data_IF_444811129666
#
_entry.id   IF_444811129666
#
_cell.length_a   1.000
_cell.length_b   1.000
_cell.length_c   1.000
_cell.angle_alpha   90.00
_cell.angle_beta   90.00
_cell.angle_gamma   90.00
#
_symmetry.space_group_name_H-M   'P 1'
#
loop_
_entity.id
_entity.type
_entity.pdbx_description
1 polymer ?
#
# COMPACT_ATOMS: atom_id res chain seq x y z
N UNK A 1 -8.28 14.87 3.30
CA UNK A 1 -7.48 14.66 2.60
C UNK A 1 -8.03 12.67 1.83
N UNK A 2 -8.50 12.37 0.90
CA UNK A 2 -8.56 11.04 0.51
C UNK A 2 -7.31 10.36 0.39
N UNK A 3 -7.01 9.06 0.56
CA UNK A 3 -5.83 8.32 0.12
C UNK A 3 -6.09 7.22 -0.96
N UNK A 4 -5.58 7.23 -1.90
CA UNK A 4 -5.93 6.50 -3.30
C UNK A 4 -4.77 5.93 -2.85
N UNK A 5 -4.15 4.32 -3.22
CA UNK A 5 -2.78 3.74 -3.49
C UNK A 5 -3.38 2.68 -4.05
N UNK A 6 -3.17 2.90 -5.15
CA UNK A 6 -2.98 1.72 -6.46
C UNK A 6 -1.82 0.57 -6.29
N UNK A 7 -1.93 -0.73 -5.79
CA UNK A 7 -1.11 -1.51 -6.02
C UNK A 7 0.21 -1.83 -6.86
N UNK A 8 -0.28 -1.05 -8.03
CA UNK A 8 0.90 -1.60 -8.78
C UNK A 8 1.84 -0.43 -9.08
N UNK A 9 1.84 0.15 -8.07
CA UNK A 9 2.99 1.41 -7.83
C UNK A 9 3.95 0.62 -7.54
N UNK A 10 4.12 -0.51 -6.92
CA UNK A 10 5.13 -1.38 -6.38
C UNK A 10 6.23 -2.09 -7.21
N UNK A 11 7.06 -2.27 -7.20
CA UNK A 11 8.29 -3.26 -8.18
C UNK A 11 7.62 -4.25 -8.14
N UNK A 12 7.35 -5.24 -9.56
CA UNK A 12 7.26 -6.27 -9.64
C UNK A 12 7.58 -7.41 -9.16
N UNK A 13 9.16 -6.72 -8.72
CA UNK A 13 10.18 -8.09 -7.94
C UNK A 13 9.92 -7.98 -6.82
N UNK A 14 9.65 -7.13 -6.27
CA UNK A 14 9.32 -6.95 -4.69
C UNK A 14 7.99 -7.51 -4.22
N UNK A 15 6.37 -6.81 -4.80
CA UNK A 15 5.04 -7.11 -4.93
C UNK A 15 4.44 -7.36 -6.39
N UNK A 16 4.71 -8.32 -6.64
CA UNK A 16 3.25 -8.42 -8.29
C UNK A 16 1.88 -8.24 -7.77
N UNK A 17 1.35 -7.40 -8.01
CA UNK A 17 -0.08 -6.94 -7.42
C UNK A 17 -1.24 -7.30 -8.76
N UNK A 18 -0.20 -7.20 -10.07
CA UNK A 18 -1.60 -7.29 -11.49
C UNK A 18 -0.34 -7.23 -12.39
N UNK A 19 -0.95 -7.07 -13.11
CA UNK A 19 -0.11 -7.35 -15.03
C UNK A 19 0.20 -5.83 -15.26
N UNK A 20 0.06 -4.58 -14.55
CA UNK A 20 0.63 -3.42 -14.89
C UNK A 20 1.11 -3.06 -14.09
N UNK A 21 2.19 -3.54 -13.04
CA UNK A 21 3.27 -2.88 -12.42
C UNK A 21 4.58 -2.93 -13.65
N UNK A 22 5.17 -2.09 -13.03
CA UNK A 22 6.51 -1.49 -13.82
C UNK A 22 7.98 -1.70 -12.92
N UNK A 23 9.14 -2.48 -13.43
CA UNK A 23 10.25 -2.13 -12.76
C UNK A 23 10.76 -0.81 -11.89
N UNK A 24 11.41 -0.55 -11.21
CA UNK A 24 11.75 0.39 -10.39
C UNK A 24 10.60 0.69 -9.32
N UNK A 25 9.54 0.46 -9.03
CA UNK A 25 8.88 0.98 -8.55
C UNK A 25 9.23 1.20 -6.64
N UNK A 26 8.47 1.45 -5.99
CA UNK A 26 8.87 1.48 -4.52
C UNK A 26 8.97 -0.14 -3.83
N UNK A 27 9.41 -0.40 -2.93
CA UNK A 27 9.32 -1.71 -2.59
C UNK A 27 7.88 -1.23 -1.43
N UNK A 28 7.35 -2.26 -0.76
CA UNK A 28 6.42 -2.07 -0.12
C UNK A 28 6.53 -1.32 1.18
N UNK A 29 7.76 -1.54 1.84
CA UNK A 29 8.08 -0.45 3.28
C UNK A 29 8.35 0.74 3.37
N UNK A 30 8.61 1.52 2.16
CA UNK A 30 8.69 2.26 1.34
C UNK A 30 7.42 3.33 0.86
N UNK A 31 6.28 2.56 0.69
CA UNK A 31 5.18 2.87 0.31
C UNK A 31 4.53 3.83 2.12
N UNK A 32 4.56 1.91 2.50
CA UNK A 32 4.67 2.08 4.21
C UNK A 32 4.84 3.07 4.79
N UNK A 33 6.15 3.51 4.81
CA UNK A 33 6.67 4.59 5.33
C UNK A 33 6.01 6.30 4.95
N UNK A 34 5.84 6.13 3.31
CA UNK A 34 5.17 7.64 2.89
C UNK A 34 3.97 7.86 3.55
N UNK A 35 3.13 6.54 3.42
CA UNK A 35 1.62 6.54 3.83
C UNK A 35 1.53 6.90 5.19
N UNK A 36 2.33 6.83 6.38
CA UNK A 36 2.34 7.04 7.69
C UNK A 36 2.80 8.58 7.96
N UNK A 37 3.63 8.79 7.38
CA UNK A 37 4.61 10.03 6.88
C UNK A 37 3.64 10.95 7.00
N UNK A 38 2.34 10.93 6.01
CA UNK A 38 1.64 11.67 5.53
C UNK A 38 0.13 11.73 6.37
N UNK A 39 0.25 10.62 7.08
CA UNK A 39 -0.90 10.78 7.80
C UNK A 39 -0.83 11.36 9.16
N UNK A 40 0.53 11.29 9.77
CA UNK A 40 0.87 12.76 10.82
C UNK A 40 0.21 14.06 10.58
N UNK A 41 0.97 15.26 9.33
CA UNK A 41 0.38 16.21 9.52
C UNK A 41 -1.15 16.61 8.44
N UNK A 42 -1.80 15.32 7.44
CA UNK A 42 -3.04 15.69 7.44
C UNK A 42 -4.00 14.61 8.05
N UNK A 43 -5.17 15.01 8.07
CA UNK A 43 -6.42 14.59 8.21
C UNK A 43 -6.92 13.46 6.86
N UNK A 44 -6.67 12.56 7.47
CA UNK A 44 -7.31 11.43 6.22
C UNK A 44 -8.96 10.81 6.61
N UNK A 45 -9.31 10.97 5.52
CA UNK A 45 -10.63 10.55 6.02
C UNK A 45 -11.83 9.75 5.00
N UNK A 46 -10.55 9.31 4.29
CA UNK A 46 -10.69 7.70 3.84
C UNK A 46 -9.61 7.50 3.41
N UNK A 47 -9.86 6.25 2.93
CA UNK A 47 -8.75 5.02 2.38
C UNK A 47 -9.32 4.46 1.02
N UNK A 48 -8.28 4.26 -0.36
CA UNK A 48 -9.19 3.05 -1.17
C UNK A 48 -7.45 2.49 -1.52
N UNK A 49 -7.57 1.08 -1.07
CA UNK A 49 -6.59 0.13 -1.68
C UNK A 49 -7.32 -0.50 -2.84
N UNK A 50 -6.38 -0.88 -4.25
CA UNK A 50 -7.05 -0.54 -5.46
C UNK A 50 -5.79 -1.76 -6.00
N UNK A 51 -6.53 -1.67 -7.61
CA UNK A 51 -5.75 -2.44 -8.37
C UNK A 51 -4.75 -4.11 -8.07
N UNK A 52 -5.38 -4.74 -6.81
CA UNK A 52 -5.42 -6.54 -6.76
C UNK A 52 -5.88 -6.94 -7.71
N UNK A 53 -4.97 -7.90 -8.44
CA UNK A 53 -5.36 -8.88 -9.12
C UNK A 53 -5.31 -10.12 -8.19
N UNK A 54 -5.55 -11.08 -7.56
CA UNK A 54 -5.70 -12.47 -7.30
C UNK A 54 -4.63 -13.75 -7.95
N UNK A 55 -5.23 -13.27 -9.56
CA UNK A 55 -4.76 -13.89 -10.60
C UNK A 55 -3.15 -13.54 -10.71
N UNK A 56 -2.47 -12.82 -10.42
CA UNK A 56 -1.06 -12.48 -10.64
C UNK A 56 0.14 -12.42 -8.96
N UNK A 57 -0.88 -12.71 -7.93
CA UNK A 57 -0.59 -13.21 -6.74
C UNK A 57 -0.57 -14.63 -6.23
N UNK A 58 0.17 -15.66 -7.04
CA UNK A 58 0.29 -16.91 -6.63
C UNK A 58 0.72 -17.57 -5.12
N UNK A 59 1.40 -16.59 -4.79
CA UNK A 59 1.72 -16.78 -3.33
C UNK A 59 0.87 -16.26 -2.45
N UNK A 60 -0.22 -15.33 -2.24
CA UNK A 60 -0.87 -14.70 -1.56
C UNK A 60 -0.01 -13.95 -0.77
N UNK A 61 0.78 -13.10 -1.16
CA UNK A 61 1.44 -12.31 -0.44
C UNK A 61 0.89 -10.79 -0.11
N UNK A 62 0.30 -10.59 -1.29
CA UNK A 62 -0.15 -9.34 -1.18
C UNK A 62 -1.31 -9.29 0.07
N UNK A 63 -2.11 -9.97 0.34
CA UNK A 63 -3.42 -9.30 0.97
C UNK A 63 -2.64 -9.06 2.72
N UNK A 64 -2.03 -9.76 3.39
CA UNK A 64 -1.34 -9.67 4.37
C UNK A 64 -0.34 -8.19 4.57
N UNK A 65 0.29 -8.05 3.42
CA UNK A 65 1.24 -6.89 3.16
C UNK A 65 0.37 -5.94 3.10
N UNK A 66 -0.82 -5.52 2.31
CA UNK A 66 -1.74 -4.45 2.68
C UNK A 66 -2.70 -4.44 4.01
N UNK A 67 -3.00 -5.39 4.36
CA UNK A 67 -3.14 -5.69 6.26
C UNK A 67 -2.20 -4.91 7.35
N UNK A 68 -0.83 -4.82 7.15
CA UNK A 68 0.49 -4.58 7.95
C UNK A 68 0.13 -3.03 7.46
N UNK A 69 0.28 -2.51 6.33
CA UNK A 69 0.11 -1.24 5.23
C UNK A 69 -1.03 -0.20 6.54
N UNK A 70 -2.38 -1.28 6.19
CA UNK A 70 -3.32 -0.44 7.07
C UNK A 70 -3.63 -0.14 8.36
N UNK A 71 -3.08 -1.40 9.21
CA UNK A 71 -2.52 -1.52 10.60
C UNK A 71 -1.83 -0.45 11.37
N UNK A 72 -0.87 -0.16 10.42
CA UNK A 72 0.29 0.52 10.75
C UNK A 72 -0.62 2.55 10.09
N UNK A 73 -1.12 2.58 9.57
CA UNK A 73 -1.53 3.59 9.36
C UNK A 73 -3.03 4.28 10.26
N UNK A 74 -3.26 3.04 10.66
CA UNK A 74 -4.65 3.21 11.37
C UNK A 74 -3.97 3.89 12.72
N UNK A 75 -3.01 2.94 13.13
CA UNK A 75 -1.75 3.16 14.91
C UNK A 75 -1.31 4.41 14.19
N UNK A 76 -0.63 4.66 13.19
CA UNK A 76 -0.52 6.44 13.46
C UNK A 76 -1.31 7.46 13.31
N UNK A 77 -2.55 6.96 13.02
CA UNK A 77 -3.92 7.85 13.53
C UNK A 77 -4.05 8.03 14.31
N UNK A 78 -4.49 6.99 15.09
CA UNK A 78 -4.86 7.16 16.71
C UNK A 78 -3.45 7.52 17.79
N UNK A 79 -2.60 7.97 17.16
CA UNK A 79 -1.66 8.55 17.91
C UNK A 79 -1.32 10.12 17.79
N UNK A 80 -2.08 10.41 17.29
CA UNK A 80 -2.08 11.84 17.40
C UNK A 80 -2.98 12.65 18.46
#
# INVERSE_FOLDING_TARGET
>A
VHMHVDLDVHDPEKLQANRYTTPGGPVPEQVRMAMCGLAGPLAIAGLTISAYDPAFDPKGDVPPLVGELVVDLLSTLESK
#
